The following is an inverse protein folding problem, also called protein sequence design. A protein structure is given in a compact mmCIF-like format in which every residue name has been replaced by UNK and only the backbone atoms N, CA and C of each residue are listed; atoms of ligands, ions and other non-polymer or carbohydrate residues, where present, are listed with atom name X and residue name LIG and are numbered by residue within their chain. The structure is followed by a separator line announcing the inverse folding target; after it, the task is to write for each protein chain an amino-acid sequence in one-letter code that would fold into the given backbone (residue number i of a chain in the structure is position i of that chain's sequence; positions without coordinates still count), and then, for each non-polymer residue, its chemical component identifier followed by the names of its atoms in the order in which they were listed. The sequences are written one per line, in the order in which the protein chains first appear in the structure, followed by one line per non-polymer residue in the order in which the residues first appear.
data_IF_771118194354
#
_entry.id   IF_771118194354
#
_cell.length_a   1.000
_cell.length_b   1.000
_cell.length_c   1.000
_cell.angle_alpha   90.00
_cell.angle_beta   90.00
_cell.angle_gamma   90.00
#
_symmetry.space_group_name_H-M   'P 1'
#
loop_
_entity.id
_entity.type
_entity.pdbx_description
1 polymer ?
#
# COMPACT_ATOMS: atom_id res chain seq x y z
N UNK A 1 39.79 -18.99 19.22
CA UNK A 1 40.37 -18.10 17.80
C UNK A 1 40.70 -19.70 16.62
N UNK A 2 38.86 -20.49 15.95
CA UNK A 2 39.45 -21.34 15.28
C UNK A 2 38.26 -20.50 13.93
N UNK A 3 39.26 -20.31 12.67
CA UNK A 3 38.77 -19.50 11.64
C UNK A 3 37.88 -20.64 10.76
N UNK A 4 36.59 -20.81 10.56
CA UNK A 4 36.08 -21.46 9.68
C UNK A 4 35.49 -20.60 8.37
N UNK A 5 35.91 -20.38 7.51
CA UNK A 5 36.01 -20.25 6.28
C UNK A 5 36.08 -21.43 5.51
N UNK A 6 34.60 -21.85 5.30
CA UNK A 6 34.45 -22.63 4.46
C UNK A 6 34.09 -22.18 3.14
N UNK A 7 35.38 -22.65 1.98
CA UNK A 7 35.34 -21.98 0.83
C UNK A 7 34.82 -22.94 0.01
N UNK A 8 33.58 -22.22 -0.54
CA UNK A 8 32.73 -23.01 -1.59
C UNK A 8 33.36 -23.12 -2.47
N UNK A 9 33.85 -24.52 -3.49
CA UNK A 9 34.94 -24.29 -4.54
C UNK A 9 33.97 -24.36 -5.70
N UNK A 10 34.48 -23.73 -6.95
CA UNK A 10 34.23 -22.53 -7.83
C UNK A 10 33.60 -24.21 -8.99
N UNK A 11 33.98 -25.31 -8.23
CA UNK A 11 33.65 -26.69 -8.77
C UNK A 11 32.50 -27.06 -8.67
N UNK A 12 31.55 -26.54 -7.20
CA UNK A 12 30.65 -26.86 -6.53
C UNK A 12 29.81 -26.09 -7.02
N UNK A 13 30.53 -24.55 -6.92
CA UNK A 13 28.62 -23.70 -8.17
C UNK A 13 29.14 -24.14 -9.40
N UNK A 14 29.76 -24.74 -10.24
CA UNK A 14 29.57 -24.80 -11.64
C UNK A 14 28.81 -26.42 -11.75
N UNK A 15 29.22 -27.50 -10.82
CA UNK A 15 27.98 -28.28 -10.84
C UNK A 15 26.52 -28.19 -10.28
N UNK A 16 26.41 -27.05 -9.37
CA UNK A 16 25.08 -26.19 -9.29
C UNK A 16 24.66 -25.88 -9.99
N UNK A 17 25.44 -25.08 -11.20
CA UNK A 17 24.77 -24.42 -12.35
C UNK A 17 24.26 -25.29 -13.19
N UNK A 18 25.11 -26.25 -14.12
CA UNK A 18 24.83 -27.29 -14.65
C UNK A 18 23.47 -27.90 -14.47
N UNK A 19 23.10 -27.97 -12.70
CA UNK A 19 22.10 -28.91 -12.45
C UNK A 19 20.56 -27.78 -12.54
N UNK A 20 21.23 -26.63 -12.15
CA UNK A 20 19.84 -25.41 -12.51
C UNK A 20 19.59 -24.93 -13.66
N UNK A 21 18.95 -25.88 -14.08
CA UNK A 21 18.09 -25.27 -15.31
C UNK A 21 16.75 -24.86 -14.92
N UNK A 22 16.24 -23.72 -14.91
CA UNK A 22 14.94 -23.38 -14.65
C UNK A 22 13.64 -24.41 -15.33
N UNK A 23 14.18 -25.07 -16.71
CA UNK A 23 13.20 -25.42 -17.43
C UNK A 23 13.26 -26.93 -17.15
N UNK A 24 13.81 -27.59 -16.82
CA UNK A 24 14.41 -28.61 -16.52
C UNK A 24 13.45 -29.59 -14.80
N UNK A 25 13.28 -28.18 -14.25
CA UNK A 25 12.93 -28.77 -13.03
C UNK A 25 11.17 -29.20 -13.51
N UNK A 26 10.50 -30.25 -12.78
CA UNK A 26 9.57 -30.74 -12.91
C UNK A 26 8.28 -29.70 -12.41
N UNK A 27 8.72 -28.82 -11.50
CA UNK A 27 7.88 -27.70 -10.29
C UNK A 27 7.96 -26.48 -11.22
N UNK A 28 8.45 -26.50 -12.41
CA UNK A 28 8.28 -25.22 -13.30
C UNK A 28 7.98 -25.63 -14.61
N UNK A 29 6.99 -24.55 -15.02
CA UNK A 29 5.97 -25.35 -16.37
C UNK A 29 6.78 -23.79 -17.07
N UNK A 30 7.55 -23.94 -18.13
CA UNK A 30 7.50 -23.00 -19.41
C UNK A 30 6.06 -22.59 -20.21
N UNK A 31 5.44 -21.48 -20.39
CA UNK A 31 4.33 -20.94 -20.80
C UNK A 31 4.28 -20.67 -22.06
N UNK A 32 5.35 -19.45 -21.77
CA UNK A 32 6.25 -18.85 -23.65
C UNK A 32 7.72 -19.17 -23.38
N UNK A 33 8.47 -19.09 -24.85
CA UNK A 33 9.52 -19.25 -25.17
C UNK A 33 10.53 -18.19 -23.71
N UNK A 34 9.78 -17.46 -23.31
CA UNK A 34 10.49 -16.42 -22.47
C UNK A 34 9.84 -15.98 -20.93
N UNK A 35 8.73 -17.35 -20.98
CA UNK A 35 7.96 -16.76 -19.25
C UNK A 35 7.71 -18.16 -18.86
N UNK A 36 8.05 -18.23 -17.72
CA UNK A 36 7.96 -19.51 -16.64
C UNK A 36 6.74 -19.21 -15.65
N UNK A 37 6.48 -20.61 -15.38
CA UNK A 37 5.29 -20.27 -14.29
C UNK A 37 5.85 -21.58 -13.16
N UNK A 38 5.60 -21.16 -11.71
CA UNK A 38 5.96 -22.05 -10.38
C UNK A 38 5.11 -21.44 -9.40
N UNK A 39 5.19 -22.67 -9.01
CA UNK A 39 4.60 -22.35 -7.71
C UNK A 39 5.99 -21.69 -6.35
N UNK A 40 5.27 -20.44 -6.11
CA UNK A 40 6.49 -19.37 -4.72
C UNK A 40 7.14 -20.78 -3.63
N UNK A 41 6.66 -21.84 -3.35
CA UNK A 41 7.13 -22.79 -2.56
C UNK A 41 8.64 -23.47 -3.14
N UNK A 42 8.19 -24.00 -4.60
CA UNK A 42 9.21 -24.61 -5.20
C UNK A 42 10.67 -23.47 -5.73
N UNK A 43 10.29 -22.54 -6.17
CA UNK A 43 11.10 -21.37 -6.16
C UNK A 43 11.93 -20.40 -5.46
N UNK A 44 10.96 -19.93 -4.09
CA UNK A 44 10.88 -18.77 -3.41
C UNK A 44 12.51 -19.11 -2.31
N UNK A 45 12.91 -19.91 -2.37
CA UNK A 45 14.17 -20.27 -1.29
C UNK A 45 15.79 -19.43 -2.78
N UNK A 46 15.17 -19.70 -4.02
CA UNK A 46 16.09 -19.94 -5.27
C UNK A 46 16.55 -18.28 -5.02
N UNK A 47 17.73 -18.22 -5.34
CA UNK A 47 18.72 -17.14 -4.87
C UNK A 47 18.75 -15.95 -6.31
N UNK A 48 18.29 -14.73 -6.22
CA UNK A 48 18.50 -14.41 -7.61
C UNK A 48 19.88 -14.04 -8.34
N UNK A 49 20.94 -14.65 -7.83
CA UNK A 49 22.08 -14.29 -8.41
C UNK A 49 21.86 -16.30 -9.34
N UNK A 50 21.78 -16.99 -8.91
CA UNK A 50 21.25 -18.21 -9.53
C UNK A 50 20.16 -18.27 -10.47
N UNK A 51 19.41 -17.43 -10.23
CA UNK A 51 18.06 -17.30 -11.13
C UNK A 51 18.37 -16.75 -12.24
N UNK A 52 19.58 -15.64 -12.08
CA UNK A 52 20.30 -15.05 -12.97
C UNK A 52 21.28 -15.68 -14.16
N UNK A 53 22.08 -16.47 -13.25
CA UNK A 53 23.22 -17.06 -13.94
C UNK A 53 22.30 -18.34 -14.92
N UNK A 54 21.09 -19.46 -14.33
CA UNK A 54 20.74 -19.94 -14.90
C UNK A 54 19.70 -19.80 -16.45
N UNK A 55 19.61 -18.56 -16.26
CA UNK A 55 18.94 -17.82 -17.48
C UNK A 55 20.01 -17.26 -18.52
N UNK A 56 20.71 -16.64 -17.76
CA UNK A 56 22.12 -16.13 -19.00
C UNK A 56 22.87 -17.90 -19.60
N UNK A 57 23.02 -18.28 -18.76
CA UNK A 57 23.58 -19.44 -19.46
C UNK A 57 22.71 -20.59 -19.73
N UNK A 58 21.97 -21.04 -19.02
CA UNK A 58 20.85 -22.07 -19.41
C UNK A 58 19.70 -21.78 -20.59
N UNK A 59 19.45 -20.49 -20.37
CA UNK A 59 17.97 -19.91 -21.52
C UNK A 59 18.33 -19.22 -22.39
N UNK A 60 18.58 -20.25 -23.91
CA UNK A 60 18.81 -19.47 -24.91
C UNK A 60 17.89 -20.06 -25.81
N UNK A 61 16.99 -18.25 -25.74
CA UNK A 61 15.96 -18.97 -27.49
C UNK A 61 16.89 -18.35 -28.27
N UNK A 62 17.38 -19.98 -28.85
CA UNK A 62 17.92 -19.49 -30.10
C UNK A 62 17.56 -19.13 -31.43
N UNK A 63 16.63 -18.52 -31.34
CA UNK A 63 16.18 -17.42 -32.68
C UNK A 63 16.29 -15.82 -31.99
N UNK A 64 16.09 -15.14 -30.80
CA UNK A 64 16.35 -13.59 -30.34
C UNK A 64 17.08 -12.63 -29.50
N UNK A 65 18.21 -13.56 -29.86
CA UNK A 65 18.97 -12.43 -29.23
C UNK A 65 19.68 -11.68 -29.87
N UNK A 66 19.07 -10.40 -30.49
CA UNK A 66 19.68 -9.12 -30.52
C UNK A 66 20.87 -9.01 -29.86
N UNK A 67 22.19 -8.10 -30.21
CA UNK A 67 23.02 -8.10 -29.55
C UNK A 67 23.07 -7.58 -28.41
N UNK A 68 23.43 -7.90 -27.30
CA UNK A 68 23.69 -7.58 -25.83
C UNK A 68 23.79 -6.13 -25.70
N UNK A 69 22.80 -6.11 -25.22
CA UNK A 69 22.46 -4.47 -24.08
C UNK A 69 21.56 -3.30 -25.30
N UNK A 70 20.77 -3.83 -26.80
CA UNK A 70 19.65 -3.42 -27.05
C UNK A 70 18.68 -4.19 -26.86
N UNK A 71 18.23 -5.56 -26.44
CA UNK A 71 16.61 -5.84 -26.33
C UNK A 71 15.66 -5.31 -25.45
N UNK A 72 14.67 -4.38 -25.87
CA UNK A 72 14.10 -3.79 -25.21
C UNK A 72 12.93 -4.85 -24.20
N UNK A 73 13.16 -5.71 -24.45
CA UNK A 73 12.22 -6.63 -23.67
C UNK A 73 13.05 -7.39 -22.62
N UNK A 74 13.03 -8.46 -21.49
CA UNK A 74 13.47 -9.19 -20.93
C UNK A 74 13.55 -10.20 -21.55
N UNK A 75 14.58 -10.84 -21.58
CA UNK A 75 15.10 -12.69 -22.03
C UNK A 75 14.55 -13.54 -21.20
N UNK A 76 14.13 -13.38 -19.93
CA UNK A 76 13.34 -14.35 -19.85
C UNK A 76 12.56 -13.40 -18.39
N UNK A 77 11.24 -14.21 -17.84
CA UNK A 77 10.39 -13.95 -16.99
C UNK A 77 10.32 -14.93 -16.41
N UNK A 78 10.06 -14.48 -14.68
CA UNK A 78 9.63 -15.79 -13.84
C UNK A 78 8.40 -14.99 -13.45
N UNK A 79 6.82 -15.40 -13.32
CA UNK A 79 5.85 -15.89 -12.81
C UNK A 79 5.45 -16.81 -11.94
N UNK A 80 5.09 -16.04 -10.63
CA UNK A 80 4.65 -17.43 -9.59
C UNK A 80 3.54 -17.42 -9.33
N UNK A 81 3.07 -19.07 -8.57
CA UNK A 81 1.92 -18.65 -7.97
C UNK A 81 1.95 -19.18 -6.54
N UNK A 82 1.16 -18.55 -5.94
CA UNK A 82 1.03 -19.32 -4.18
C UNK A 82 0.16 -20.16 -3.92
N UNK A 83 -0.25 -20.75 -4.88
CA UNK A 83 -0.51 -22.38 -4.85
C UNK A 83 0.56 -23.08 -3.99
N UNK A 84 0.23 -24.42 -3.47
CA UNK A 84 1.35 -24.96 -2.68
C UNK A 84 1.58 -26.00 -3.74
N UNK A 85 2.67 -25.91 -3.93
CA UNK A 85 3.67 -27.22 -5.01
C UNK A 85 2.82 -28.42 -5.03
N UNK A 86 1.94 -28.91 -4.40
CA UNK A 86 1.17 -30.20 -4.38
C UNK A 86 -0.49 -29.84 -5.26
N UNK A 87 -0.86 -28.50 -5.17
CA UNK A 87 -2.04 -27.73 -5.89
C UNK A 87 -1.61 -27.10 -7.28
N UNK A 88 -0.28 -26.78 -7.51
CA UNK A 88 0.14 -26.07 -8.41
C UNK A 88 0.14 -26.70 -9.88
N UNK A 89 -1.22 -25.87 -10.69
CA UNK A 89 -1.20 -26.48 -12.46
C UNK A 89 -1.03 -25.59 -13.35
N UNK A 90 -0.01 -25.97 -14.37
CA UNK A 90 0.35 -24.72 -15.08
C UNK A 90 -0.82 -24.05 -15.98
N UNK A 91 -2.01 -24.55 -15.82
CA UNK A 91 -2.86 -23.89 -16.85
C UNK A 91 -4.06 -23.61 -16.04
N UNK A 92 -3.96 -24.31 -14.64
CA UNK A 92 -5.24 -23.79 -13.72
C UNK A 92 -4.95 -22.87 -12.44
N UNK A 93 -3.93 -22.65 -12.08
CA UNK A 93 -3.02 -22.06 -11.29
C UNK A 93 -3.20 -20.44 -11.16
N UNK A 94 -3.57 -19.88 -10.08
CA UNK A 94 -3.53 -18.05 -10.38
C UNK A 94 -2.40 -17.61 -10.79
N UNK A 95 -2.05 -17.06 -11.60
CA UNK A 95 -0.83 -16.03 -11.31
C UNK A 95 -0.85 -14.87 -10.18
N UNK A 96 -0.13 -15.01 -9.57
CA UNK A 96 0.29 -13.23 -8.67
C UNK A 96 0.44 -12.67 -9.96
N UNK A 97 -0.24 -11.34 -9.32
CA UNK A 97 0.42 -9.90 -10.33
C UNK A 97 1.73 -9.68 -10.11
N UNK A 98 2.66 -10.56 -9.67
CA UNK A 98 4.12 -9.71 -9.39
C UNK A 98 4.74 -11.01 -10.69
N UNK A 99 5.64 -10.16 -11.71
CA UNK A 99 6.41 -10.76 -12.39
C UNK A 99 7.81 -10.26 -12.11
N UNK A 100 8.99 -11.46 -12.22
CA UNK A 100 10.21 -11.20 -11.91
C UNK A 100 10.60 -11.45 -13.18
N UNK A 101 11.63 -9.97 -13.73
CA UNK A 101 12.12 -10.11 -14.92
C UNK A 101 13.60 -10.12 -14.99
N UNK A 102 14.55 -11.06 -16.05
CA UNK A 102 15.26 -11.13 -15.92
C UNK A 102 15.97 -10.45 -17.36
N UNK A 103 16.91 -9.55 -17.55
CA UNK A 103 17.42 -8.70 -18.75
C UNK A 103 19.08 -9.71 -19.26
N UNK A 104 18.93 -9.43 -20.51
CA UNK A 104 19.91 -9.94 -21.08
C UNK A 104 21.75 -9.24 -20.29
N UNK A 105 21.68 -8.14 -20.04
CA UNK A 105 22.73 -7.67 -18.72
C UNK A 105 22.69 -8.11 -17.73
N UNK A 106 22.12 -9.42 -17.05
CA UNK A 106 21.44 -9.61 -15.95
C UNK A 106 21.01 -9.05 -14.97
N UNK A 107 20.43 -7.50 -15.41
CA UNK A 107 20.09 -6.76 -14.38
C UNK A 107 18.68 -7.69 -14.26
N UNK A 108 17.89 -7.68 -12.79
CA UNK A 108 16.15 -7.95 -12.48
C UNK A 108 15.87 -6.39 -11.97
N UNK A 109 14.56 -6.74 -12.74
CA UNK A 109 13.38 -5.88 -12.31
C UNK A 109 12.33 -6.77 -12.22
N UNK A 110 11.45 -6.05 -11.14
CA UNK A 110 10.20 -6.66 -10.81
C UNK A 110 9.27 -5.76 -10.91
N UNK A 111 8.16 -6.30 -11.95
CA UNK A 111 7.19 -6.10 -12.42
C UNK A 111 5.34 -6.21 -11.48
N UNK A 112 4.64 -5.72 -11.42
CA UNK A 112 3.62 -5.62 -10.80
C UNK A 112 2.24 -5.41 -11.22
N UNK A 113 1.15 -5.86 -11.67
CA UNK A 113 0.29 -5.55 -12.43
C UNK A 113 -1.04 -5.48 -11.50
N UNK A 114 -1.73 -4.17 -11.27
CA UNK A 114 -2.74 -3.75 -10.42
C UNK A 114 -3.91 -2.90 -11.26
N UNK A 115 -4.90 -3.27 -10.68
CA UNK A 115 -6.13 -2.33 -11.33
C UNK A 115 -6.31 -0.86 -11.28
N UNK A 116 -6.24 -0.37 -12.13
CA UNK A 116 -6.30 1.28 -11.92
C UNK A 116 -7.51 2.05 -12.03
N UNK A 117 -7.38 3.03 -11.92
CA UNK A 117 -8.80 3.97 -12.41
C UNK A 117 -8.78 4.21 -13.86
N UNK A 118 -9.72 4.33 -14.17
CA UNK A 118 -10.04 4.09 -15.60
C UNK A 118 -9.34 5.98 -16.68
N UNK A 119 -8.69 5.08 -17.38
CA UNK A 119 -7.72 6.55 -17.87
C UNK A 119 -8.20 6.99 -18.72
N UNK A 120 -9.38 7.40 -19.23
CA UNK A 120 -10.36 7.80 -19.75
C UNK A 120 -11.10 9.06 -18.94
N UNK A 121 -11.05 8.55 -17.72
CA UNK A 121 -12.28 10.03 -16.85
C UNK A 121 -10.38 10.75 -16.07
N UNK A 122 -9.61 10.16 -15.80
CA UNK A 122 -8.51 10.44 -14.74
C UNK A 122 -6.95 9.89 -14.80
N UNK A 123 -6.78 9.86 -16.06
CA UNK A 123 -5.51 8.85 -16.54
C UNK A 123 -4.12 9.31 -15.94
N UNK A 124 -4.27 10.70 -16.25
CA UNK A 124 -2.62 11.27 -16.30
C UNK A 124 -2.29 11.70 -15.10
N UNK A 125 -3.52 12.69 -14.07
CA UNK A 125 -3.35 12.80 -12.80
C UNK A 125 -2.94 11.39 -11.89
N UNK A 126 -3.98 10.32 -12.44
CA UNK A 126 -3.90 9.26 -11.48
C UNK A 126 -1.85 8.70 -11.70
N UNK A 127 -1.94 8.60 -13.14
CA UNK A 127 -0.58 7.93 -12.86
C UNK A 127 0.82 8.71 -12.50
N UNK A 128 0.70 10.07 -12.23
CA UNK A 128 1.52 11.17 -11.60
C UNK A 128 1.52 10.49 -9.96
N UNK A 129 -0.03 10.64 -9.76
CA UNK A 129 -0.09 10.05 -8.32
C UNK A 129 0.69 9.27 -7.48
N UNK A 130 0.08 7.90 -8.46
CA UNK A 130 0.91 6.61 -8.55
C UNK A 130 2.43 6.61 -8.51
N UNK A 131 3.00 6.98 -9.81
CA UNK A 131 4.08 7.61 -10.17
C UNK A 131 4.89 7.37 -8.30
N UNK A 132 4.00 9.17 -8.27
CA UNK A 132 5.02 9.46 -6.63
C UNK A 132 5.13 8.73 -5.55
N UNK A 133 4.04 7.94 -5.45
CA UNK A 133 3.64 6.86 -4.37
C UNK A 133 4.56 6.05 -4.54
N UNK A 134 4.45 5.15 -5.96
CA UNK A 134 5.83 4.12 -6.13
C UNK A 134 7.12 4.51 -6.04
N UNK A 135 7.31 5.84 -6.27
CA UNK A 135 8.76 6.54 -6.48
C UNK A 135 9.11 5.98 -4.80
N UNK A 136 8.39 7.47 -3.91
CA UNK A 136 8.74 7.50 -2.71
C UNK A 136 9.29 5.95 -1.70
N UNK A 137 8.06 5.04 -1.80
CA UNK A 137 8.06 3.33 -1.55
C UNK A 137 9.29 2.99 -2.34
N UNK A 138 9.65 2.89 -3.43
CA UNK A 138 10.91 2.28 -3.65
C UNK A 138 11.91 2.76 -3.11
N UNK A 139 12.08 3.97 -3.00
CA UNK A 139 13.56 4.67 -2.77
C UNK A 139 13.43 3.84 -1.06
N UNK A 140 12.64 3.68 -0.27
CA UNK A 140 12.94 3.57 1.28
C UNK A 140 12.84 1.89 1.32
N UNK A 141 12.52 1.40 -0.03
CA UNK A 141 12.52 -0.29 0.00
C UNK A 141 13.94 -0.83 -0.46
N UNK A 142 14.89 0.69 -0.52
CA UNK A 142 16.14 0.39 -1.55
C UNK A 142 15.98 -0.30 -2.63
N UNK A 143 14.84 -0.24 -3.63
CA UNK A 143 14.65 -0.09 -5.24
C UNK A 143 14.42 1.05 -5.95
N UNK A 144 14.70 1.21 -7.39
CA UNK A 144 14.21 2.24 -8.24
C UNK A 144 13.14 2.10 -8.55
N UNK A 145 11.77 3.10 -8.83
CA UNK A 145 10.68 2.89 -9.57
C UNK A 145 11.00 3.34 -11.21
N UNK A 146 11.34 2.56 -11.91
CA UNK A 146 11.41 2.67 -13.55
C UNK A 146 10.68 3.09 -14.48
N UNK A 147 9.27 2.65 -14.59
CA UNK A 147 7.93 2.80 -15.21
C UNK A 147 6.99 2.63 -14.40
N UNK A 148 5.85 3.44 -14.76
CA UNK A 148 4.45 3.36 -14.60
C UNK A 148 3.63 3.55 -15.71
N UNK A 149 2.94 2.45 -16.37
CA UNK A 149 2.00 2.60 -17.27
C UNK A 149 0.99 1.84 -17.52
N UNK A 150 -0.13 2.23 -18.18
CA UNK A 150 -1.46 1.40 -18.45
C UNK A 150 -1.25 0.51 -20.12
N UNK A 151 -1.73 -0.79 -19.62
CA UNK A 151 -1.63 -1.40 -20.50
C UNK A 151 -2.86 -1.66 -20.83
N UNK A 152 -3.22 -0.89 -22.11
CA UNK A 152 -4.39 -0.37 -22.61
C UNK A 152 -5.14 -1.70 -23.70
N UNK A 153 -4.03 -2.31 -23.98
CA UNK A 153 -4.26 -3.60 -24.75
C UNK A 153 -4.88 -4.55 -24.13
N UNK A 154 -5.25 -4.48 -23.19
CA UNK A 154 -6.27 -5.29 -21.81
C UNK A 154 -7.84 -4.85 -21.99
N UNK A 155 -8.38 -5.57 -22.21
CA UNK A 155 -10.25 -5.33 -21.75
C UNK A 155 -10.06 -4.92 -20.40
N UNK A 156 -11.02 -4.55 -20.21
CA UNK A 156 -11.47 -3.59 -18.57
C UNK A 156 -11.57 -4.79 -17.49
N UNK A 157 -11.51 -4.23 -16.28
CA UNK A 157 -11.05 -2.91 -15.90
C UNK A 157 -9.32 -2.15 -16.60
N UNK A 158 -9.15 -1.34 -16.50
CA UNK A 158 -7.69 -0.74 -17.01
C UNK A 158 -7.20 -1.26 -15.96
N UNK A 159 -5.40 -1.56 -16.70
CA UNK A 159 -4.41 -2.67 -16.04
C UNK A 159 -3.36 -1.78 -16.13
N UNK A 160 -2.58 -1.76 -15.22
CA UNK A 160 -1.46 -0.75 -14.61
C UNK A 160 -0.20 -1.59 -14.55
N UNK A 161 0.74 -1.28 -14.85
CA UNK A 161 2.04 -2.01 -14.58
C UNK A 161 2.59 -1.27 -14.04
N UNK A 162 4.20 -1.58 -13.01
CA UNK A 162 4.77 -0.62 -12.09
C UNK A 162 6.48 -1.83 -12.47
N UNK A 163 6.85 -0.96 -12.91
CA UNK A 163 8.55 -1.80 -13.20
C UNK A 163 9.22 -1.09 -12.32
N UNK A 164 9.97 -1.79 -11.62
CA UNK A 164 11.41 -1.32 -10.44
C UNK A 164 12.66 -2.21 -10.77
N UNK A 165 13.36 -1.49 -10.48
CA UNK A 165 14.87 -2.16 -10.44
C UNK A 165 15.41 -1.98 -9.18
N UNK A 166 15.55 -3.30 -8.62
CA UNK A 166 15.59 -3.92 -7.40
C UNK A 166 17.25 -4.44 -7.27
N UNK A 167 17.93 -4.29 -6.20
CA UNK A 167 19.44 -4.64 -5.79
C UNK A 167 19.08 -5.99 -5.53
N UNK A 168 20.00 -7.00 -6.04
CA UNK A 168 19.94 -8.25 -6.71
C UNK A 168 20.81 -9.11 -5.45
N UNK A 169 21.38 -8.24 -4.73
CA UNK A 169 22.44 -9.12 -3.90
C UNK A 169 21.91 -9.58 -2.16
N UNK A 170 22.34 -11.17 -2.16
CA UNK A 170 22.03 -11.73 -1.08
C UNK A 170 19.93 -11.79 -1.35
N UNK A 171 19.19 -11.47 -2.37
CA UNK A 171 17.76 -11.47 -2.21
C UNK A 171 17.95 -12.75 -2.98
N UNK A 172 16.41 -13.78 -2.41
CA UNK A 172 15.67 -14.95 -3.03
C UNK A 172 14.53 -14.30 -3.85
N UNK A 173 14.32 -15.39 -4.47
CA UNK A 173 13.00 -15.32 -5.42
C UNK A 173 11.51 -14.83 -4.33
N UNK A 174 11.53 -15.52 -3.59
CA UNK A 174 10.49 -15.19 -2.39
C UNK A 174 10.32 -13.70 -1.97
N UNK A 175 11.81 -13.26 -1.48
CA UNK A 175 11.83 -11.77 -1.50
C UNK A 175 11.59 -10.37 -2.09
N UNK A 176 11.72 -10.70 -3.55
CA UNK A 176 11.05 -9.97 -4.74
C UNK A 176 10.12 -10.28 -4.66
N UNK A 177 9.49 -11.50 -4.82
CA UNK A 177 7.52 -11.41 -4.51
C UNK A 177 7.31 -10.52 -3.74
N UNK A 178 7.32 -10.83 -2.55
CA UNK A 178 7.02 -10.03 -1.25
C UNK A 178 7.61 -8.46 -1.55
N UNK A 179 8.43 -8.34 -2.02
CA UNK A 179 8.51 -6.65 -2.35
C UNK A 179 7.34 -6.02 -3.40
N UNK A 180 7.44 -7.02 -4.87
CA UNK A 180 6.14 -6.74 -5.60
C UNK A 180 4.99 -6.52 -4.94
N UNK A 181 4.85 -7.63 -3.77
CA UNK A 181 3.22 -7.85 -3.29
C UNK A 181 3.50 -6.60 -2.23
N UNK A 182 4.02 -5.70 -1.62
CA UNK A 182 4.16 -4.73 -1.01
C UNK A 182 3.75 -3.65 -1.76
N UNK A 183 4.61 -3.54 -3.28
CA UNK A 183 4.78 -2.89 -4.03
C UNK A 183 3.17 -2.35 -4.72
N UNK A 184 2.67 -3.56 -5.07
CA UNK A 184 1.17 -3.55 -5.23
C UNK A 184 0.13 -3.36 -4.85
N UNK A 185 -0.01 -3.20 -3.49
CA UNK A 185 -0.84 -3.00 -2.36
C UNK A 185 -0.41 -1.60 -2.19
N UNK A 186 0.43 -0.71 -1.91
CA UNK A 186 0.82 0.39 -1.80
C UNK A 186 0.38 0.98 -3.37
N UNK A 187 0.38 0.60 -4.24
CA UNK A 187 -0.51 0.86 -5.64
C UNK A 187 -1.79 1.19 -6.02
N UNK A 188 -2.43 -0.16 -4.96
CA UNK A 188 -4.00 -0.02 -4.66
C UNK A 188 -4.32 0.86 -3.90
N UNK A 189 -3.73 0.86 -2.71
CA UNK A 189 -4.28 2.13 -2.13
C UNK A 189 -4.16 3.16 -2.35
N UNK A 190 -2.92 3.97 -3.54
CA UNK A 190 -2.66 5.24 -3.52
C UNK A 190 -3.82 5.33 -4.28
N UNK A 191 -4.98 4.48 -4.93
CA UNK A 191 -5.84 4.65 -6.36
C UNK A 191 -7.61 4.94 -5.17
N UNK A 192 -7.79 3.62 -4.29
CA UNK A 192 -8.80 3.74 -3.95
C UNK A 192 -9.55 4.96 -2.80
N UNK A 193 -8.59 5.03 -1.73
CA UNK A 193 -9.16 5.63 -0.78
C UNK A 193 -10.58 4.94 -0.46
N UNK A 194 -11.01 3.59 -0.93
CA UNK A 194 -11.93 2.57 -0.36
C UNK A 194 -11.25 1.49 -0.07
N UNK A 195 -11.74 0.88 0.69
CA UNK A 195 -11.14 -0.25 1.59
C UNK A 195 -9.78 -0.01 2.39
N UNK A 196 -9.37 1.25 2.21
CA UNK A 196 -8.38 1.60 3.43
C UNK A 196 -8.15 1.14 4.59
N UNK A 197 -9.26 1.38 5.18
CA UNK A 197 -9.36 0.69 6.23
C UNK A 197 -9.05 -0.74 6.91
N UNK A 198 -9.34 -1.55 6.42
CA UNK A 198 -8.92 -3.13 6.15
C UNK A 198 -7.45 -3.54 5.87
N UNK A 199 -7.07 -2.65 4.74
CA UNK A 199 -5.46 -2.87 3.77
C UNK A 199 -4.54 -1.67 4.51
N UNK A 200 -4.66 -0.64 5.24
CA UNK A 200 -3.78 0.13 6.02
C UNK A 200 -3.61 -0.83 7.20
N UNK A 201 -4.86 -1.65 8.04
CA UNK A 201 -4.81 -2.50 9.00
C UNK A 201 -3.97 -3.43 8.59
N UNK A 202 -3.94 -4.67 7.40
CA UNK A 202 -3.14 -5.47 6.95
C UNK A 202 -1.99 -5.26 6.83
N UNK A 203 -1.19 -4.03 6.12
CA UNK A 203 0.35 -2.93 5.88
C UNK A 203 0.92 -2.98 7.28
N UNK A 204 -0.21 -2.10 8.04
CA UNK A 204 0.73 -2.50 9.27
C UNK A 204 0.59 -3.38 10.11
N UNK A 205 0.02 -4.55 10.21
CA UNK A 205 -0.08 -5.70 10.82
C UNK A 205 1.40 -6.39 10.60
N UNK A 206 1.74 -6.20 8.59
CA UNK A 206 2.96 -6.72 8.25
C UNK A 206 4.12 -6.12 8.33
N UNK A 207 3.81 -4.82 9.60
CA UNK A 207 5.13 -4.00 10.42
C UNK A 207 5.65 -2.92 9.01
N UNK A 208 5.28 -3.00 7.58
CA UNK A 208 5.42 -2.41 6.71
C UNK A 208 4.84 -0.43 6.70
N UNK A 209 4.94 0.03 7.35
CA UNK A 209 4.98 1.30 8.06
C UNK A 209 5.69 2.46 6.86
N UNK A 210 6.31 1.65 5.95
CA UNK A 210 6.60 2.52 4.63
C UNK A 210 5.84 2.56 4.09
N UNK A 211 4.98 1.58 3.77
CA UNK A 211 3.29 1.88 2.57
C UNK A 211 2.86 2.94 2.71
N UNK A 212 2.83 3.22 3.72
CA UNK A 212 1.74 4.80 3.99
C UNK A 212 2.44 6.21 3.41
N UNK A 213 3.41 6.10 2.98
CA UNK A 213 4.68 7.38 2.53
C UNK A 213 3.96 7.36 1.45
N UNK A 214 3.67 9.14 0.92
CA UNK A 214 3.55 9.42 -0.40
C UNK A 214 1.88 9.49 -0.55
N UNK A 215 1.02 8.16 0.18
CA UNK A 215 -0.36 8.71 0.66
C UNK A 215 -0.81 10.00 0.61
N UNK A 216 -2.35 10.67 -0.32
CA UNK A 216 -2.69 11.73 0.00
C UNK A 216 -3.66 11.46 1.08
N UNK A 217 -3.79 12.42 1.89
CA UNK A 217 -4.99 12.45 2.96
C UNK A 217 -6.65 12.53 1.95
N UNK A 218 -7.31 11.82 2.55
CA UNK A 218 -8.45 11.18 1.43
C UNK A 218 -9.71 11.42 2.05
N UNK A 219 -10.36 11.21 1.79
CA UNK A 219 -11.90 10.61 2.46
C UNK A 219 -11.68 10.25 4.29
N UNK A 220 -11.23 9.17 4.03
CA UNK A 220 -11.04 8.08 5.09
C UNK A 220 -9.50 8.03 6.05
N UNK A 221 -8.55 9.02 5.27
CA UNK A 221 -7.34 8.53 5.78
C UNK A 221 -6.70 10.66 5.76
N UNK A 222 -5.88 10.24 7.20
CA UNK A 222 -5.46 11.45 7.69
C UNK A 222 -3.87 11.13 7.93
N UNK A 223 -3.25 12.54 7.48
CA UNK A 223 -1.65 12.49 8.14
C UNK A 223 -0.75 12.72 8.69
N UNK A 224 -0.41 13.11 9.82
CA UNK A 224 -0.19 13.92 10.39
C UNK A 224 1.82 13.27 11.09
N UNK A 225 2.83 14.49 10.85
CA UNK A 225 4.16 14.15 11.08
C UNK A 225 4.32 13.90 12.30
N UNK A 226 3.57 14.88 13.54
CA UNK A 226 4.04 14.51 15.04
C UNK A 226 2.55 14.46 15.97
N UNK A 227 2.88 13.70 16.88
CA UNK A 227 1.74 14.62 17.96
C UNK A 227 0.97 15.42 18.26
N UNK A 228 -0.33 15.33 18.25
CA UNK A 228 -0.93 16.45 18.87
C UNK A 228 -0.51 17.30 20.35
N UNK A 229 -0.34 18.90 19.87
CA UNK A 229 0.11 19.45 21.01
C UNK A 229 -0.44 20.81 20.78
N UNK A 230 -1.02 21.90 22.23
CA UNK A 230 -1.24 23.17 21.99
C UNK A 230 -2.52 22.46 20.62
N UNK A 231 -2.30 23.54 20.02
CA UNK A 231 -3.23 24.28 18.73
C UNK A 231 -3.51 22.81 17.63
N UNK A 232 -2.34 22.25 17.50
CA UNK A 232 -2.73 20.76 17.27
C UNK A 232 -3.04 19.55 17.89
N UNK A 233 -3.56 20.04 19.33
CA UNK A 233 -5.27 19.05 19.67
C UNK A 233 -6.44 19.41 19.58
N UNK A 234 -6.65 20.99 19.10
CA UNK A 234 -7.89 21.14 18.72
C UNK A 234 -8.21 20.35 16.53
N UNK A 235 -7.13 20.79 15.99
CA UNK A 235 -7.24 20.13 14.85
C UNK A 235 -7.15 18.36 14.59
N UNK A 236 -6.58 18.06 15.36
CA UNK A 236 -6.64 16.53 15.56
C UNK A 236 -8.14 15.96 15.82
N UNK A 237 -8.86 16.74 16.97
CA UNK A 237 -9.67 16.14 17.56
C UNK A 237 -11.16 16.74 16.55
N UNK A 238 -10.93 17.75 15.49
CA UNK A 238 -11.74 17.91 14.51
C UNK A 238 -11.48 16.97 13.81
N UNK A 239 -10.35 16.30 13.21
CA UNK A 239 -10.62 15.61 12.04
C UNK A 239 -11.15 14.27 12.51
N UNK A 240 -10.67 13.62 14.32
CA UNK A 240 -11.54 12.52 14.88
C UNK A 240 -13.23 12.70 14.54
N UNK A 241 -13.64 13.96 14.87
CA UNK A 241 -14.85 14.32 14.98
C UNK A 241 -15.34 14.35 13.30
N UNK A 242 -14.88 15.22 12.46
CA UNK A 242 -15.22 14.86 11.16
C UNK A 242 -15.31 13.26 10.51
N UNK A 243 -14.47 12.15 10.66
CA UNK A 243 -14.41 11.16 10.57
C UNK A 243 -15.80 10.05 11.33
N UNK A 244 -15.81 10.34 12.52
CA UNK A 244 -16.84 9.68 13.26
C UNK A 244 -18.48 10.26 12.87
N UNK A 245 -18.60 11.44 11.97
CA UNK A 245 -19.73 12.13 11.19
C UNK A 245 -19.81 11.41 9.98
N UNK A 246 -18.67 10.65 9.22
CA UNK A 246 -18.14 10.58 8.72
C UNK A 246 -19.01 9.29 8.31
N UNK A 247 -19.92 8.71 6.52
CA UNK A 247 -20.55 7.36 7.02
C UNK A 247 -19.37 6.63 6.79
N UNK A 248 -18.32 6.27 6.90
CA UNK A 248 -17.42 5.19 6.53
C UNK A 248 -16.14 5.27 7.63
N UNK A 249 -16.30 6.71 8.66
CA UNK A 249 -15.31 6.61 9.87
C UNK A 249 -14.24 6.87 8.72
N UNK A 250 -13.18 6.92 9.48
CA UNK A 250 -11.55 7.03 8.66
C UNK A 250 -10.47 6.12 9.53
N UNK A 251 -9.05 6.69 8.99
CA UNK A 251 -7.59 6.49 10.26
C UNK A 251 -6.89 7.82 10.01
N UNK A 252 -6.29 8.02 11.40
CA UNK A 252 -5.48 9.28 11.16
C UNK A 252 -3.88 8.52 11.65
N UNK A 253 -2.79 8.82 10.70
CA UNK A 253 -1.35 8.01 11.13
C UNK A 253 -0.29 9.35 11.44
N UNK A 254 -0.53 9.16 12.81
CA UNK A 254 0.43 9.74 13.30
C UNK A 254 2.16 9.53 13.37
N UNK A 255 3.30 10.68 13.04
CA UNK A 255 4.02 9.82 12.37
C UNK A 255 4.59 9.64 11.27
N UNK A 256 4.08 10.01 10.39
CA UNK A 256 4.47 10.43 8.92
C UNK A 256 3.87 11.77 8.33
N UNK A 257 5.13 12.37 7.98
CA UNK A 257 5.43 13.72 7.62
C UNK A 257 5.27 13.71 5.95
N UNK A 258 4.72 14.78 5.13
CA UNK A 258 4.53 14.59 4.07
C UNK A 258 5.84 15.30 3.24
N UNK A 259 5.99 16.31 3.31
CA UNK A 259 6.73 16.93 2.58
C UNK A 259 8.32 17.69 3.67
N UNK A 260 9.26 17.05 3.75
CA UNK A 260 9.86 15.63 2.63
C UNK A 260 8.55 14.34 3.21
N UNK A 261 8.50 13.40 2.28
CA UNK A 261 7.97 12.22 3.31
C UNK A 261 9.12 11.34 3.70
N UNK A 262 8.46 11.27 4.72
CA UNK A 262 9.20 10.69 5.93
C UNK A 262 8.62 9.74 7.23
N UNK A 263 8.99 8.73 7.36
CA UNK A 263 8.68 8.25 9.13
C UNK A 263 9.35 9.13 9.90
N UNK A 264 8.10 9.56 11.17
CA UNK A 264 8.89 10.44 11.94
C UNK A 264 8.72 9.44 13.33
N UNK A 265 9.22 8.87 14.27
CA UNK A 265 9.09 7.54 15.24
C UNK A 265 8.05 8.44 16.10
N UNK A 266 6.92 7.98 16.50
CA UNK A 266 6.11 8.37 17.87
C UNK A 266 6.21 7.19 18.85
N UNK A 267 6.24 7.35 19.88
CA UNK A 267 6.77 6.41 20.92
C UNK A 267 6.26 7.02 22.41
N UNK A 268 5.27 6.10 22.62
CA UNK A 268 4.33 6.30 23.75
C UNK A 268 3.83 7.05 23.98
N UNK A 269 1.94 6.94 23.56
CA UNK A 269 1.28 8.21 23.65
C UNK A 269 -0.22 8.38 23.62
N UNK A 270 -0.74 6.55 23.50
CA UNK A 270 -1.92 6.45 23.36
C UNK A 270 -2.79 7.22 24.10
N UNK A 271 -2.34 7.19 25.33
CA UNK A 271 -2.97 8.03 26.59
C UNK A 271 -3.30 9.74 26.34
N UNK A 272 -2.40 10.48 25.55
CA UNK A 272 -2.67 11.26 25.49
C UNK A 272 -3.49 11.63 24.27
N UNK A 273 -3.52 10.73 22.58
CA UNK A 273 -4.63 10.36 22.18
C UNK A 273 -5.95 10.31 22.67
N UNK A 274 -6.12 9.36 23.22
CA UNK A 274 -7.25 9.22 23.59
C UNK A 274 -8.19 10.57 24.92
N UNK A 275 -7.42 10.98 25.66
CA UNK A 275 -7.91 12.33 26.56
C UNK A 275 -7.96 12.86 25.92
N UNK A 276 -7.21 13.80 24.49
CA UNK A 276 -7.62 14.78 23.53
C UNK A 276 -8.87 14.05 23.34
N UNK A 277 -9.03 13.55 22.49
CA UNK A 277 -10.91 12.82 22.00
C UNK A 277 -11.40 13.02 23.10
N UNK A 278 -11.09 12.42 24.20
CA UNK A 278 -12.12 12.52 25.56
C UNK A 278 -12.61 13.27 25.62
N UNK A 279 -11.73 14.65 25.90
CA UNK A 279 -11.90 15.98 26.24
C UNK A 279 -12.86 16.92 25.16
N UNK A 280 -12.79 16.77 23.52
CA UNK A 280 -12.36 17.49 21.95
C UNK A 280 -13.63 16.75 22.01
N UNK A 281 -14.24 15.61 21.95
CA UNK A 281 -15.21 15.04 21.28
C UNK A 281 -16.30 14.14 21.83
N UNK A 282 -17.51 14.74 21.51
CA UNK A 282 -18.70 14.19 22.30
C UNK A 282 -19.93 14.00 21.49
N UNK A 283 -20.36 12.77 21.31
CA UNK A 283 -20.43 11.71 22.42
C UNK A 283 -18.57 10.91 21.56
N UNK A 284 -18.08 10.57 22.72
CA UNK A 284 -16.49 9.34 22.40
C UNK A 284 -17.46 8.82 20.69
N UNK A 285 -16.45 8.62 20.10
CA UNK A 285 -16.59 7.42 19.36
C UNK A 285 -16.80 5.64 19.51
N UNK A 286 -17.65 5.45 18.97
CA UNK A 286 -17.79 3.73 19.49
C UNK A 286 -16.83 2.76 18.75
N UNK A 287 -15.85 1.87 19.64
CA UNK A 287 -14.66 0.97 19.15
C UNK A 287 -13.74 2.01 18.94
N UNK A 288 -13.51 3.48 18.85
CA UNK A 288 -12.09 3.81 18.32
C UNK A 288 -11.21 3.24 19.09
N UNK A 289 -10.16 3.15 18.28
CA UNK A 289 -8.60 2.10 19.00
C UNK A 289 -7.58 3.51 18.50
N UNK A 290 -6.53 3.51 19.46
CA UNK A 290 -5.50 3.43 18.94
C UNK A 290 -4.49 2.95 19.69
N UNK A 291 -3.55 2.48 18.48
CA UNK A 291 -2.67 1.58 18.55
C UNK A 291 -0.87 2.07 17.94
N UNK A 292 0.02 1.44 18.21
CA UNK A 292 1.28 1.90 17.91
C UNK A 292 1.53 0.22 17.10
N UNK A 293 2.17 1.17 15.96
CA UNK A 293 2.61 0.20 14.87
C UNK A 293 4.12 0.66 14.66
N UNK A 294 4.99 -0.46 14.90
CA UNK A 294 6.71 0.16 14.53
C UNK A 294 6.93 1.31 15.17
N UNK A 295 7.01 2.11 15.18
CA UNK A 295 7.18 3.49 15.20
C UNK A 295 6.50 4.86 14.66
N UNK A 296 5.00 4.47 14.71
CA UNK A 296 3.94 5.35 14.06
C UNK A 296 2.80 4.54 15.13
N UNK A 297 1.83 5.86 14.48
CA UNK A 297 0.77 6.09 16.09
C UNK A 297 -0.58 5.67 15.14
N UNK A 298 -1.18 5.00 15.65
CA UNK A 298 -2.61 4.85 14.30
C UNK A 298 -3.29 4.54 15.04
N UNK A 299 -4.64 5.86 14.84
CA UNK A 299 -5.60 6.30 15.25
C UNK A 299 -7.03 5.75 14.28
N UNK A 300 -8.13 4.90 14.81
CA UNK A 300 -8.64 4.51 13.73
C UNK A 300 -10.28 4.79 14.88
N UNK A 301 -11.15 5.35 13.28
CA UNK A 301 -12.06 6.25 14.14
C UNK A 301 -13.34 4.76 13.03
N UNK A 302 -13.83 3.85 13.47
CA UNK A 302 -14.86 3.06 12.84
C UNK A 302 -16.27 3.82 12.17
N UNK A 303 -17.07 3.31 11.00
CA UNK A 303 -18.31 3.78 10.81
C UNK A 303 -19.06 4.09 12.09
N UNK A 304 -19.41 5.15 12.18
CA UNK A 304 -21.13 5.33 13.89
C UNK A 304 -21.98 5.12 12.99
N UNK A 305 -22.74 4.97 14.56
CA UNK A 305 -24.16 4.46 14.00
C UNK A 305 -24.67 5.98 13.89
N UNK A 306 -25.98 5.90 12.93
CA UNK A 306 -26.71 7.06 12.34
C UNK A 306 -27.29 7.85 13.74
N UNK A 307 -27.87 7.13 14.68
CA UNK A 307 -28.76 7.52 15.89
C UNK A 307 -27.87 8.22 17.02
N UNK A 308 -26.29 7.64 17.02
CA UNK A 308 -25.61 8.75 17.38
C UNK A 308 -25.12 9.92 17.33
N UNK A 309 -25.22 10.43 15.75
CA UNK A 309 -24.65 11.08 15.09
C UNK A 309 -25.39 12.41 15.33
N UNK A 310 -24.59 14.07 14.99
CA UNK A 310 -23.79 14.57 14.92
C UNK A 310 -23.04 14.35 16.13
N UNK A 311 -21.65 13.80 16.22
CA UNK A 311 -20.62 14.30 16.79
C UNK A 311 -20.19 15.51 16.87
N UNK A 312 -19.79 16.30 17.92
CA UNK A 312 -19.27 17.45 18.46
C UNK A 312 -18.09 17.60 18.57
N UNK A 313 -17.48 18.70 18.36
CA UNK A 313 -16.14 19.10 18.80
C UNK A 313 -16.65 20.09 19.53
N UNK A 314 -15.52 20.13 20.81
CA UNK A 314 -15.61 21.26 21.72
C UNK A 314 -14.27 22.19 21.50
N UNK A 315 -14.89 23.71 21.31
CA UNK A 315 -14.11 24.25 21.18
C UNK A 315 -14.12 25.46 21.92
N UNK A 316 -12.76 26.42 22.92
CA UNK A 316 -12.92 27.13 23.32
C UNK A 316 -12.70 28.37 22.94
N UNK A 317 -13.79 29.07 23.07
CA UNK A 317 -13.85 30.30 22.36
C UNK A 317 -13.87 31.17 23.22
N UNK A 318 -13.02 31.95 24.15
CA UNK A 318 -13.25 33.64 24.67
C UNK A 318 -13.77 33.21 26.45
N UNK A 319 -13.60 31.71 26.80
CA UNK A 319 -13.46 31.49 28.35
C UNK A 319 -15.61 31.08 27.97
N UNK A 320 -15.97 30.83 26.82
CA UNK A 320 -17.21 30.05 26.81
C UNK A 320 -16.91 28.79 26.03
N UNK A 321 -17.32 27.55 26.79
CA UNK A 321 -17.52 26.19 25.79
C UNK A 321 -18.36 26.16 24.60
N UNK A 322 -17.82 26.53 23.53
CA UNK A 322 -18.38 26.29 22.29
C UNK A 322 -18.33 24.78 21.35
N UNK A 323 -19.52 24.64 21.24
CA UNK A 323 -19.52 23.25 19.93
C UNK A 323 -19.79 23.00 18.41
N UNK A 324 -18.74 22.66 17.87
CA UNK A 324 -19.04 22.75 16.27
C UNK A 324 -19.22 21.34 15.76
N UNK A 325 -20.61 21.16 15.00
CA UNK A 325 -20.09 19.96 13.83
C UNK A 325 -19.52 19.83 13.00
N UNK A 326 -18.44 19.27 13.31
CA UNK A 326 -17.82 18.99 11.68
C UNK A 326 -18.22 17.86 10.74
N UNK A 327 -17.40 18.14 9.43
CA UNK A 327 -18.08 17.50 8.56
C UNK A 327 -16.67 17.07 7.72
N UNK A 328 -16.51 16.02 6.95
CA UNK A 328 -15.48 15.60 5.69
C UNK A 328 -15.99 15.79 4.57
N UNK A 329 -15.66 16.79 3.63
CA UNK A 329 -15.46 16.63 2.14
C UNK A 329 -14.38 16.06 1.44
N UNK A 330 -14.21 15.22 1.37
CA UNK A 330 -13.01 14.76 0.53
C UNK A 330 -12.01 15.01 1.22
N UNK A 331 -10.69 16.07 0.98
CA UNK A 331 -9.65 16.06 1.94
C UNK A 331 -9.80 17.08 2.74
N UNK A 332 -10.88 17.93 2.93
CA UNK A 332 -11.11 18.90 3.93
C UNK A 332 -11.98 18.79 5.09
N UNK A 333 -11.72 19.29 5.95
CA UNK A 333 -12.44 19.11 7.22
C UNK A 333 -12.92 20.19 7.40
N UNK A 334 -14.06 20.77 7.38
CA UNK A 334 -15.45 21.67 7.12
C UNK A 334 -16.34 21.54 8.74
N UNK A 335 -15.88 23.20 9.54
CA UNK A 335 -17.32 23.22 10.94
C UNK A 335 -18.56 23.43 9.88
N UNK A 336 -19.68 23.18 10.07
CA UNK A 336 -20.71 23.53 10.01
C UNK A 336 -21.09 25.31 10.62
N UNK A 337 -21.23 26.48 9.99
CA UNK A 337 -21.97 27.21 9.91
C UNK A 337 -23.09 27.14 11.32
N UNK A 338 -23.10 28.36 12.47
CA UNK A 338 -23.67 28.18 13.22
C UNK A 338 -24.95 28.58 12.81
N UNK A 339 -25.62 29.33 11.56
CA UNK A 339 -26.89 29.04 11.09
C UNK A 339 -27.12 28.00 10.10
N UNK A 340 -26.16 26.85 9.64
CA UNK A 340 -26.47 25.96 9.18
C UNK A 340 -26.98 24.52 10.61
N UNK A 341 -26.58 25.28 11.64
CA UNK A 341 -26.87 24.26 12.73
C UNK A 341 -28.09 24.80 13.08
N UNK A 342 -28.19 25.84 13.59
CA UNK A 342 -29.66 26.85 13.63
C UNK A 342 -30.74 25.91 13.11
N UNK A 343 -30.59 26.23 11.55
CA UNK A 343 -31.73 26.09 10.58
C UNK A 343 -31.61 24.60 10.49
N UNK A 344 -31.18 23.26 10.64
CA UNK A 344 -31.49 22.04 10.84
C UNK A 344 -31.88 21.66 12.33
N UNK A 345 -31.57 22.61 13.53
CA UNK A 345 -32.00 22.07 14.57
C UNK A 345 -33.85 22.84 14.59
N UNK A 346 -34.15 23.71 13.98
CA UNK A 346 -35.42 23.97 13.46
C UNK A 346 -36.34 23.17 12.75
N UNK A 347 -35.76 22.64 11.63
CA UNK A 347 -36.63 21.66 10.93
C UNK A 347 -36.66 20.89 11.49
N UNK A 348 -35.99 20.03 12.45
CA UNK A 348 -36.09 19.28 13.12
C UNK A 348 -37.03 19.10 14.39
N UNK A 349 -36.86 20.31 14.93
CA UNK A 349 -38.19 20.39 16.00
C UNK A 349 -39.42 20.59 15.67
N UNK A 350 -39.44 21.68 14.27
CA UNK A 350 -41.04 21.59 13.84
C UNK A 350 -41.12 20.32 13.18
N UNK A 351 -40.27 19.25 12.95
CA UNK A 351 -40.83 18.15 12.46
C UNK A 351 -41.44 16.94 13.51
N UNK A 352 -41.40 17.25 14.52
CA UNK A 352 -41.51 16.58 15.97
C UNK A 352 -42.73 17.41 16.24
N UNK A 353 -42.89 18.51 16.13
CA UNK A 353 -44.11 18.85 16.53
C UNK A 353 -45.05 17.98 16.04
N UNK A 354 -46.85 18.09 16.93
CA UNK A 354 -47.68 17.44 16.83
C UNK A 354 -48.45 18.22 15.38
N UNK A 355 -48.48 17.31 14.50
CA UNK A 355 -49.56 18.29 13.16
C UNK A 355 -50.79 18.20 13.44
N UNK A 356 -51.53 19.82 14.12
CA UNK A 356 -52.75 19.96 14.47
C UNK A 356 -53.28 19.57 13.13
N UNK A 357 -53.28 18.67 13.18
CA UNK A 357 -54.92 18.06 11.93
C UNK A 357 -56.14 19.21 12.19
N UNK A 358 -56.37 19.98 11.25
CA UNK A 358 -57.45 20.71 11.97
C UNK A 358 -59.04 20.15 11.31
#
# INVERSE_FOLDING_TARGET
MTDRSSGTTAGAIKAGIERFRLADRPDVAVLYPDVCFASIEAVGEVTISLLVDSVLTGWRPEAQLTTPGSAPFPIASLVVSRDSAARFHPELSNRDPVEIQVWADGRVTVEVEFQGSDVTMVGEQWRSTARDVLAEWARESGAELLSVFNDRSRSLPDVWNATFAVPTADRTVRDLVELGTRALRTAELSMTGWGAEQDIRRLLADGDAHAVLGWPPSAVLELRAALPKGSGELDFAADVCAFANGVRGGTIIVGVAREPARLTPVHGDEGLVRRIIEERVFPVPERLSVHQVANILVVRVPPQDRLIRPFLLRVASGGLEAFAVVERYGVETRARSAAAMHTALAVGAAALLPRTDG
#
